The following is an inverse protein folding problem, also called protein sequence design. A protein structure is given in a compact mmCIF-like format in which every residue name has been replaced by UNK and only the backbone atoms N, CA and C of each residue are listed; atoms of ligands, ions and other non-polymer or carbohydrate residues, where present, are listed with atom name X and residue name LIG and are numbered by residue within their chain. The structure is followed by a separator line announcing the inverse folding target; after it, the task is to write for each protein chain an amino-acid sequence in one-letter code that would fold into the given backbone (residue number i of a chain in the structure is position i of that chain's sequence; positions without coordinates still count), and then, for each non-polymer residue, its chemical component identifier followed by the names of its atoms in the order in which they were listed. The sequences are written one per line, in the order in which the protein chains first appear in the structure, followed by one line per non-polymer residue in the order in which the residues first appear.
data_IF_533924216287
#
_entry.id   IF_533924216287
#
_cell.length_a   1.000
_cell.length_b   1.000
_cell.length_c   1.000
_cell.angle_alpha   90.00
_cell.angle_beta   90.00
_cell.angle_gamma   90.00
#
_symmetry.space_group_name_H-M   'P 1'
#
loop_
_entity.id
_entity.type
_entity.pdbx_description
1 polymer ?
#
# COMPACT_ATOMS: atom_id res chain seq x y z
N UNK A 1 21.11 48.89 -25.28
CA UNK A 1 21.16 49.08 -23.80
C UNK A 1 20.60 47.43 -23.93
N UNK A 2 21.27 46.81 -23.11
CA UNK A 2 21.02 45.30 -22.45
C UNK A 2 19.50 44.95 -22.24
N UNK A 3 19.39 43.63 -22.82
CA UNK A 3 17.74 42.73 -22.60
C UNK A 3 18.14 41.95 -20.93
N UNK A 4 17.55 42.03 -20.55
CA UNK A 4 16.98 41.55 -19.08
C UNK A 4 17.28 40.00 -18.96
N UNK A 5 18.64 39.23 -18.81
CA UNK A 5 19.00 38.05 -18.74
C UNK A 5 17.40 37.02 -18.36
N UNK A 6 16.98 36.01 -18.61
CA UNK A 6 15.97 35.45 -17.36
C UNK A 6 16.93 34.85 -16.75
N UNK A 7 16.82 35.39 -15.10
CA UNK A 7 17.27 34.37 -14.24
C UNK A 7 17.44 33.10 -14.04
N UNK A 8 18.43 32.06 -14.48
CA UNK A 8 18.18 30.84 -14.18
C UNK A 8 17.41 30.12 -13.39
N UNK A 9 16.32 29.48 -14.05
CA UNK A 9 15.24 29.11 -13.02
C UNK A 9 16.20 28.07 -11.96
N UNK A 10 15.71 27.89 -10.77
CA UNK A 10 16.64 27.27 -9.74
C UNK A 10 16.27 25.72 -10.34
N UNK A 11 17.76 25.21 -11.28
CA UNK A 11 17.61 23.42 -11.69
C UNK A 11 17.86 22.91 -11.38
N UNK A 12 17.54 22.56 -9.81
CA UNK A 12 17.67 21.20 -8.97
C UNK A 12 18.47 19.43 -10.32
N UNK A 13 18.27 19.37 -11.26
CA UNK A 13 18.75 18.50 -11.83
C UNK A 13 20.48 18.87 -12.50
N UNK A 14 20.41 20.36 -12.86
CA UNK A 14 21.64 20.76 -13.17
C UNK A 14 22.77 20.97 -11.71
N UNK A 15 22.32 21.13 -10.31
CA UNK A 15 22.69 20.90 -9.49
C UNK A 15 23.48 19.61 -8.78
N UNK A 16 22.33 18.47 -9.17
CA UNK A 16 22.48 17.13 -8.77
C UNK A 16 23.98 16.66 -9.86
N UNK A 17 23.45 16.87 -11.14
CA UNK A 17 24.93 16.43 -12.20
C UNK A 17 25.72 17.34 -12.14
N UNK A 18 25.76 18.43 -11.55
CA UNK A 18 27.30 19.01 -10.67
C UNK A 18 27.66 18.11 -9.48
N UNK A 19 27.16 18.15 -8.67
CA UNK A 19 27.24 17.00 -7.68
C UNK A 19 27.96 15.37 -7.96
N UNK A 20 27.07 15.04 -9.28
CA UNK A 20 27.47 13.73 -9.44
C UNK A 20 28.93 14.08 -10.46
N UNK A 21 28.93 14.66 -11.02
CA UNK A 21 30.69 14.86 -11.56
C UNK A 21 31.62 15.72 -10.47
N UNK A 22 30.88 16.02 -9.67
CA UNK A 22 32.55 16.62 -8.52
C UNK A 22 32.65 15.00 -8.11
N UNK A 23 31.58 14.13 -7.80
CA UNK A 23 32.07 13.16 -6.89
C UNK A 23 32.74 12.10 -7.68
N UNK A 24 32.57 11.61 -8.84
CA UNK A 24 32.97 10.99 -10.40
C UNK A 24 35.01 11.09 -10.21
N UNK A 25 34.95 12.91 -9.90
CA UNK A 25 36.46 13.38 -10.23
C UNK A 25 37.02 13.18 -8.72
N UNK A 26 36.39 12.59 -7.75
CA UNK A 26 37.07 12.94 -6.19
C UNK A 26 36.84 10.78 -6.24
N UNK A 27 36.09 9.80 -6.88
CA UNK A 27 36.08 8.54 -6.92
C UNK A 27 37.44 8.27 -7.85
N UNK A 28 37.84 9.05 -8.86
CA UNK A 28 38.43 8.23 -9.86
C UNK A 28 40.18 8.99 -8.79
N UNK A 29 40.45 10.05 -8.39
CA UNK A 29 41.27 9.79 -7.55
C UNK A 29 41.70 8.79 -6.12
N UNK A 30 40.50 9.01 -5.66
CA UNK A 30 40.64 7.96 -4.66
C UNK A 30 40.89 6.27 -5.04
N UNK A 31 40.45 6.01 -5.79
CA UNK A 31 40.11 4.46 -6.35
C UNK A 31 41.36 3.91 -6.16
N UNK A 32 42.27 4.79 -7.08
CA UNK A 32 43.50 4.45 -7.33
C UNK A 32 44.59 4.16 -6.27
N UNK A 33 43.77 4.87 -5.04
CA UNK A 33 44.75 4.82 -3.75
C UNK A 33 44.38 3.37 -2.97
N UNK A 34 43.09 3.33 -3.03
CA UNK A 34 42.31 2.86 -2.05
C UNK A 34 41.75 1.26 -2.48
N UNK A 35 42.03 0.54 -3.70
CA UNK A 35 41.12 -0.61 -4.07
C UNK A 35 41.79 -2.31 -3.76
N UNK A 36 42.65 -1.90 -2.52
CA UNK A 36 43.11 -3.21 -1.54
C UNK A 36 43.43 -3.39 -0.13
N UNK A 37 42.53 -2.22 0.00
CA UNK A 37 42.18 -2.00 1.30
C UNK A 37 41.23 -2.65 2.28
N UNK A 38 41.27 -3.36 3.56
CA UNK A 38 40.63 -3.88 4.54
C UNK A 38 39.44 -2.55 4.85
N UNK A 39 39.93 -1.54 5.33
CA UNK A 39 39.28 -0.46 5.67
C UNK A 39 38.58 -0.10 4.68
N UNK A 40 38.21 -0.20 3.32
CA UNK A 40 38.01 -0.18 2.04
C UNK A 40 36.14 -0.90 2.18
N UNK A 41 36.55 -2.20 2.46
CA UNK A 41 35.42 -3.23 2.64
C UNK A 41 34.24 -2.42 4.09
N UNK A 42 35.11 -2.31 5.14
CA UNK A 42 34.50 -1.69 6.05
C UNK A 42 33.60 -0.49 6.03
N UNK A 43 33.96 0.32 4.86
CA UNK A 43 33.56 1.29 4.71
C UNK A 43 32.49 1.22 3.89
N UNK A 44 32.75 0.41 2.91
CA UNK A 44 31.75 0.14 1.52
C UNK A 44 30.64 -0.28 2.23
N UNK A 45 30.28 -1.17 3.58
CA UNK A 45 29.57 -2.03 4.54
C UNK A 45 28.63 -0.98 4.97
N UNK A 46 29.13 0.65 5.51
CA UNK A 46 28.27 1.06 5.75
C UNK A 46 28.11 2.21 5.60
N UNK A 47 28.69 2.49 4.23
CA UNK A 47 28.43 3.75 3.08
C UNK A 47 27.28 2.88 2.64
N UNK A 48 26.71 1.52 2.34
CA UNK A 48 25.57 0.96 2.08
C UNK A 48 23.97 0.92 2.94
N UNK A 49 24.71 1.33 3.72
CA UNK A 49 23.57 1.29 4.91
C UNK A 49 23.49 3.01 4.67
N UNK A 50 23.97 3.92 5.03
CA UNK A 50 23.76 5.40 4.76
C UNK A 50 23.02 5.30 3.32
N UNK A 51 23.53 5.17 1.89
CA UNK A 51 22.85 4.86 0.99
C UNK A 51 21.36 4.71 1.04
N UNK A 52 20.72 4.09 1.48
CA UNK A 52 19.36 3.33 1.78
C UNK A 52 18.89 4.52 2.87
N UNK A 53 19.32 5.22 3.79
CA UNK A 53 19.02 6.22 4.52
C UNK A 53 18.72 7.91 3.31
N UNK A 54 20.05 8.01 2.32
CA UNK A 54 20.33 9.27 1.55
C UNK A 54 18.70 9.08 0.29
N UNK A 55 18.87 7.75 -0.06
CA UNK A 55 17.23 7.36 -0.82
C UNK A 55 16.02 7.70 -0.49
N UNK A 56 15.76 7.78 0.30
CA UNK A 56 14.96 7.68 1.77
C UNK A 56 14.48 9.69 1.61
N UNK A 57 15.27 9.96 2.23
CA UNK A 57 15.68 11.54 2.33
C UNK A 57 15.42 12.16 1.15
N UNK A 58 16.21 11.71 -0.42
CA UNK A 58 15.75 11.97 -1.35
C UNK A 58 14.27 11.94 -2.23
N UNK A 59 13.67 10.74 -1.76
CA UNK A 59 12.09 10.58 -1.88
C UNK A 59 11.41 11.67 -1.04
N UNK A 60 11.72 12.18 0.15
CA UNK A 60 11.11 12.67 1.23
C UNK A 60 10.92 14.20 0.53
N UNK A 61 11.97 14.63 0.31
CA UNK A 61 12.04 15.79 -0.67
C UNK A 61 11.30 15.70 -1.91
N UNK A 62 11.60 14.80 -2.76
CA UNK A 62 10.87 14.85 -4.07
C UNK A 62 9.38 14.83 -4.05
N UNK A 63 8.68 14.14 -3.25
CA UNK A 63 7.39 14.16 -2.67
C UNK A 63 7.04 14.81 -1.51
N UNK A 64 7.70 15.97 -1.27
CA UNK A 64 7.26 17.46 -0.79
C UNK A 64 7.28 18.46 -1.79
N UNK A 65 7.98 18.48 -3.13
CA UNK A 65 8.33 19.29 -4.18
C UNK A 65 6.67 19.24 -4.64
N UNK A 66 6.41 17.53 -5.14
CA UNK A 66 5.33 16.95 -6.10
C UNK A 66 4.27 17.76 -5.36
N UNK A 67 3.66 17.62 -4.06
CA UNK A 67 2.99 17.95 -3.01
C UNK A 67 2.81 19.41 -3.12
N UNK A 68 3.91 20.26 -3.26
CA UNK A 68 3.95 21.48 -3.59
C UNK A 68 3.62 21.92 -4.87
N UNK A 69 3.77 21.41 -5.68
CA UNK A 69 2.90 21.57 -7.00
C UNK A 69 1.32 20.93 -7.72
N UNK A 70 0.73 20.18 -6.15
CA UNK A 70 -0.09 19.51 -6.24
C UNK A 70 -0.30 18.42 -6.97
N UNK A 71 0.89 17.82 -7.14
CA UNK A 71 1.18 16.69 -8.37
C UNK A 71 1.29 15.78 -7.10
N UNK A 72 0.75 14.22 -6.98
CA UNK A 72 0.83 13.19 -6.16
C UNK A 72 1.73 12.43 -6.47
N UNK A 73 2.43 11.95 -5.21
CA UNK A 73 3.72 11.17 -5.27
C UNK A 73 3.03 9.60 -5.20
N UNK A 74 3.99 8.42 -6.06
CA UNK A 74 3.95 7.89 -5.97
C UNK A 74 3.88 6.63 -4.62
N UNK A 75 4.45 7.43 -3.56
CA UNK A 75 3.77 6.74 -2.42
C UNK A 75 2.36 7.23 -2.19
N UNK A 76 2.03 8.44 -2.33
CA UNK A 76 0.76 8.50 -2.30
C UNK A 76 -0.60 7.53 -3.29
N UNK A 77 -0.15 7.59 -4.37
CA UNK A 77 -0.87 6.22 -5.38
C UNK A 77 -0.76 5.09 -4.87
N UNK A 78 0.61 4.45 -4.34
CA UNK A 78 0.27 3.41 -3.44
C UNK A 78 -0.64 3.19 -2.42
N UNK A 79 -0.38 3.87 -1.74
CA UNK A 79 -1.54 3.94 -0.86
C UNK A 79 -3.26 4.61 -0.76
N UNK A 80 -3.22 4.82 -1.94
CA UNK A 80 -4.34 4.92 -2.67
C UNK A 80 -5.40 3.66 -3.24
N UNK A 81 -4.15 3.01 -3.62
CA UNK A 81 -4.62 1.86 -4.02
C UNK A 81 -4.47 0.64 -3.26
N UNK A 82 -4.04 0.70 -2.05
CA UNK A 82 -4.30 0.02 -0.78
C UNK A 82 -5.30 0.14 -0.01
N UNK A 83 -5.82 1.39 0.05
CA UNK A 83 -7.46 1.88 0.68
C UNK A 83 -8.40 1.24 -0.35
N UNK A 84 -7.63 1.49 -1.48
CA UNK A 84 -9.15 1.13 -2.71
C UNK A 84 -9.36 -0.31 -2.41
N UNK A 85 -8.19 -1.25 -2.38
CA UNK A 85 -8.55 -2.54 -2.23
C UNK A 85 -9.17 -2.96 -0.81
N UNK A 86 -9.19 -2.09 0.31
CA UNK A 86 -9.92 -2.68 1.59
C UNK A 86 -11.16 -2.07 1.44
N UNK A 87 -11.29 -0.92 0.63
CA UNK A 87 -13.05 -0.61 0.12
C UNK A 87 -13.50 -2.36 -0.56
N UNK A 88 -12.98 -2.56 -1.51
CA UNK A 88 -13.18 -3.88 -2.58
C UNK A 88 -13.43 -4.65 -1.77
N UNK A 89 -12.86 -5.21 -0.99
CA UNK A 89 -12.81 -6.00 0.09
C UNK A 89 -13.72 -6.21 1.00
N UNK A 90 -14.34 -4.98 1.35
CA UNK A 90 -15.54 -4.49 2.36
C UNK A 90 -16.48 -4.79 1.79
N UNK A 91 -16.94 -4.00 0.32
CA UNK A 91 -17.71 -4.06 -0.55
C UNK A 91 -18.45 -5.43 -0.88
N UNK A 92 -17.28 -6.71 -1.27
CA UNK A 92 -17.68 -7.73 -0.87
C UNK A 92 -17.96 -8.59 -0.24
N UNK A 93 -17.61 -8.10 0.97
CA UNK A 93 -18.17 -8.66 2.37
C UNK A 93 -19.56 -8.59 2.36
N UNK A 94 -20.14 -7.54 2.33
CA UNK A 94 -21.17 -6.57 2.18
C UNK A 94 -22.46 -7.38 1.01
N UNK A 95 -21.83 -7.62 0.09
CA UNK A 95 -22.60 -8.31 -0.87
C UNK A 95 -23.02 -9.71 -0.76
N UNK A 96 -21.95 -10.27 0.01
CA UNK A 96 -22.13 -11.78 0.63
C UNK A 96 -23.30 -11.96 1.36
N UNK A 97 -22.96 -10.82 2.65
CA UNK A 97 -23.95 -11.00 3.86
C UNK A 97 -25.35 -10.51 3.32
N UNK A 98 -25.87 -9.41 2.01
CA UNK A 98 -27.04 -9.19 1.57
C UNK A 98 -27.75 -10.42 0.75
N UNK A 99 -26.61 -11.16 0.06
CA UNK A 99 -27.37 -12.87 -0.38
C UNK A 99 -27.77 -13.69 0.48
N UNK A 100 -26.27 -13.88 1.53
CA UNK A 100 -27.23 -14.76 2.56
C UNK A 100 -28.28 -14.35 3.32
N UNK A 101 -28.92 -12.95 3.48
CA UNK A 101 -30.04 -12.22 4.18
C UNK A 101 -31.14 -12.59 3.25
N UNK A 102 -31.17 -12.71 1.93
CA UNK A 102 -31.63 -12.78 0.95
C UNK A 102 -32.26 -14.22 0.74
N UNK A 103 -31.02 -14.99 0.76
CA UNK A 103 -31.75 -16.58 1.38
C UNK A 103 -32.21 -16.92 2.18
N UNK A 104 -31.60 -16.46 3.52
CA UNK A 104 -32.30 -16.63 4.71
C UNK A 104 -34.26 -16.31 4.92
N UNK A 105 -34.09 -14.96 3.64
CA UNK A 105 -35.83 -14.54 4.36
C UNK A 105 -36.77 -15.12 3.00
N UNK A 106 -35.79 -15.77 1.72
CA UNK A 106 -36.69 -16.75 1.26
C UNK A 106 -36.81 -18.03 1.51
N UNK A 107 -36.09 -18.69 2.63
CA UNK A 107 -36.13 -20.05 3.48
C UNK A 107 -36.81 -19.68 4.64
N UNK A 108 -37.34 -18.21 5.10
CA UNK A 108 -37.81 -18.20 6.29
C UNK A 108 -39.60 -18.27 5.98
N UNK A 109 -39.93 -17.96 4.83
CA UNK A 109 -41.09 -18.26 4.30
C UNK A 109 -41.70 -19.78 4.30
N UNK A 110 -40.79 -20.82 4.51
CA UNK A 110 -41.06 -22.68 4.16
C UNK A 110 -41.51 -22.67 5.85
N UNK A 111 -41.05 -22.14 6.92
CA UNK A 111 -40.98 -22.60 8.20
C UNK A 111 -42.27 -22.61 8.83
N UNK A 112 -43.54 -22.18 8.25
CA UNK A 112 -44.93 -22.67 8.55
C UNK A 112 -45.68 -23.31 8.41
N UNK A 113 -45.07 -24.66 8.28
CA UNK A 113 -46.10 -26.12 8.28
C UNK A 113 -45.43 -27.42 8.59
N UNK A 114 -44.86 -26.61 9.63
CA UNK A 114 -44.31 -27.62 10.32
C UNK A 114 -45.70 -28.13 11.60
N UNK A 115 -46.75 -28.64 10.96
CA UNK A 115 -47.86 -29.40 11.07
C UNK A 115 -47.95 -30.43 12.54
N UNK A 116 -48.71 -30.24 13.48
CA UNK A 116 -48.31 -30.67 14.71
C UNK A 116 -48.48 -32.51 14.41
N UNK A 117 -47.84 -33.17 15.05
CA UNK A 117 -48.49 -34.82 14.91
C UNK A 117 -49.75 -34.42 15.50
N UNK A 118 -50.47 -35.69 14.79
CA UNK A 118 -51.43 -36.20 15.25
C UNK A 118 -51.54 -37.06 16.49
N UNK A 119 -51.45 -36.81 17.88
CA UNK A 119 -50.68 -37.80 18.77
C UNK A 119 -52.71 -38.91 18.68
N UNK A 120 -52.20 -40.20 18.06
CA UNK A 120 -53.25 -41.10 18.19
C UNK A 120 -53.62 -41.63 19.68
N UNK A 121 -54.44 -40.95 20.42
CA UNK A 121 -55.01 -42.21 21.49
C UNK A 121 -55.44 -43.79 21.10
N UNK A 122 -55.28 -44.42 21.54
CA UNK A 122 -55.33 -45.88 21.46
C UNK A 122 -57.04 -46.06 22.44
N UNK A 123 -58.02 -46.53 21.79
CA UNK A 123 -59.17 -46.60 22.02
C UNK A 123 -59.17 -47.83 23.84
N UNK A 124 -59.90 -47.28 24.53
CA UNK A 124 -60.22 -48.14 25.75
C UNK A 124 -61.23 -49.11 25.49
N UNK A 125 -60.26 -49.99 25.96
CA UNK A 125 -61.34 -51.08 25.52
C UNK A 125 -62.66 -51.26 26.78
N UNK A 126 -63.86 -51.65 26.22
CA UNK A 126 -64.92 -51.95 27.33
C UNK A 126 -65.62 -53.30 27.51
N UNK A 127 -65.63 -53.58 28.93
CA UNK A 127 -65.68 -54.77 29.28
C UNK A 127 -65.34 -54.89 30.52
N UNK A 128 -65.72 -55.24 31.39
CA UNK A 128 -67.11 -55.83 31.74
C UNK A 128 -67.17 -56.82 33.02
N UNK A 129 -68.24 -57.18 33.61
CA UNK A 129 -67.97 -57.65 35.04
C UNK A 129 -67.24 -57.21 35.99
#
# INVERSE_FOLDING_TARGET
MTEPSPEKPFDPFAMWREAVSKFESQANSSLNSAMGSEEFAQFMGKATGLSLGLQNAVNDLMGRYLKALNLPSREDINALGERLQGIEDTLARLADTQERLERRSASGAEVTTLRPAKTRQPPTPAGGQ
#
